data_IF_379686427846
#
_entry.id   IF_379686427846
#
_cell.length_a   1.000
_cell.length_b   1.000
_cell.length_c   1.000
_cell.angle_alpha   90.00
_cell.angle_beta   90.00
_cell.angle_gamma   90.00
#
_symmetry.space_group_name_H-M   'P 1'
#
loop_
_entity.id
_entity.type
_entity.pdbx_description
1 polymer ?
#
# COMPACT_ATOMS: atom_id res chain seq x y z
N UNK A 1 -5.69 -5.01 -0.52
CA UNK A 1 -4.41 -4.29 -1.19
C UNK A 1 -3.48 -5.23 -1.87
N UNK A 2 -3.55 -5.25 -3.30
CA UNK A 2 -2.70 -6.39 -4.15
C UNK A 2 -1.24 -5.91 -4.08
N UNK A 3 -0.38 -6.58 -3.78
CA UNK A 3 1.17 -6.45 -3.00
C UNK A 3 2.21 -6.94 -4.38
N UNK A 4 1.16 -7.47 -5.37
CA UNK A 4 2.86 -7.54 -6.50
C UNK A 4 3.29 -8.58 -6.42
N UNK A 5 5.22 -7.90 -6.00
CA UNK A 5 6.36 -8.45 -5.89
C UNK A 5 6.68 -7.94 -4.50
N UNK A 6 5.95 -7.14 -3.71
CA UNK A 6 6.09 -7.29 -2.16
C UNK A 6 6.34 -8.28 -1.16
N UNK A 7 7.04 -7.87 -0.52
CA UNK A 7 7.49 -9.21 0.20
C UNK A 7 6.95 -8.52 1.64
N UNK A 8 6.01 -9.83 2.57
CA UNK A 8 5.42 -9.80 3.77
C UNK A 8 6.36 -9.60 5.26
N UNK A 9 6.61 -8.59 5.98
CA UNK A 9 7.59 -9.19 6.62
C UNK A 9 7.71 -8.81 7.86
N UNK A 10 8.02 -9.50 9.54
CA UNK A 10 7.56 -8.75 10.66
C UNK A 10 9.19 -8.49 11.24
N UNK A 11 9.15 -7.64 12.19
CA UNK A 11 9.87 -7.42 13.14
C UNK A 11 9.66 -7.08 14.05
N UNK A 12 10.24 -6.98 15.65
CA UNK A 12 10.13 -6.85 17.10
C UNK A 12 9.94 -4.83 17.29
N UNK A 13 10.75 -4.56 16.39
CA UNK A 13 10.93 -3.08 16.49
C UNK A 13 10.37 -2.74 15.09
N UNK A 14 10.28 -1.08 15.33
CA UNK A 14 9.84 -0.40 14.16
C UNK A 14 10.50 -0.08 13.06
N UNK A 15 10.57 -0.55 12.13
CA UNK A 15 11.30 -0.91 10.98
C UNK A 15 11.64 0.89 10.51
N UNK A 16 12.59 1.23 10.31
CA UNK A 16 12.56 3.06 9.28
C UNK A 16 12.06 2.93 7.74
N UNK A 17 11.14 3.44 7.70
CA UNK A 17 10.73 3.72 6.16
C UNK A 17 11.76 3.07 4.89
N UNK A 18 12.82 3.87 4.87
CA UNK A 18 13.66 3.46 4.30
C UNK A 18 15.26 3.12 4.92
N UNK A 19 15.89 1.96 4.17
CA UNK A 19 17.44 1.50 5.08
C UNK A 19 18.23 1.38 3.93
N UNK A 20 19.25 2.61 3.68
CA UNK A 20 20.03 3.21 3.08
C UNK A 20 21.08 1.98 3.08
N UNK A 21 21.59 0.92 3.72
CA UNK A 21 22.53 0.31 3.75
C UNK A 21 22.01 -0.88 2.70
N UNK A 22 21.23 -1.24 2.91
CA UNK A 22 20.26 -2.09 2.37
C UNK A 22 19.40 -2.01 0.92
N UNK A 23 19.48 -0.57 0.65
CA UNK A 23 18.09 -0.31 -0.93
C UNK A 23 17.07 -0.46 -0.28
N UNK A 24 16.50 -0.69 1.03
CA UNK A 24 14.88 -1.27 1.18
C UNK A 24 13.98 -0.58 1.56
N UNK A 25 13.31 -0.56 1.03
CA UNK A 25 11.96 0.29 1.26
C UNK A 25 10.72 -0.47 1.94
N UNK A 26 9.90 0.19 3.28
CA UNK A 26 9.11 -0.90 4.07
C UNK A 26 7.92 0.58 3.72
N UNK A 27 6.47 -0.49 3.72
CA UNK A 27 5.51 0.09 3.43
C UNK A 27 4.62 -0.56 3.92
N UNK A 28 3.28 0.46 4.72
CA UNK A 28 2.51 -0.13 4.96
C UNK A 28 3.08 -0.31 6.88
N UNK A 29 3.59 -0.04 7.12
CA UNK A 29 4.31 -0.36 8.73
C UNK A 29 2.92 -0.78 9.86
N UNK A 30 2.55 -1.72 10.22
CA UNK A 30 1.55 -1.74 11.29
C UNK A 30 2.14 -2.30 12.34
N UNK A 31 1.20 -2.06 13.16
CA UNK A 31 1.49 -2.97 14.41
C UNK A 31 0.76 -4.72 14.34
N UNK A 32 1.20 -5.73 14.74
CA UNK A 32 1.23 -6.49 14.31
C UNK A 32 1.87 -7.44 15.34
N UNK A 33 1.09 -8.95 15.96
CA UNK A 33 1.63 -9.80 16.35
C UNK A 33 2.67 -10.76 15.74
N UNK A 34 4.03 -10.55 16.07
CA UNK A 34 4.61 -12.05 15.29
C UNK A 34 4.86 -13.53 16.81
N UNK A 35 5.57 -14.31 16.47
CA UNK A 35 5.83 -15.43 16.91
C UNK A 35 8.00 -15.17 16.91
N UNK A 36 8.23 -15.38 18.05
CA UNK A 36 9.24 -15.51 18.99
C UNK A 36 9.75 -16.51 19.53
N UNK A 37 10.93 -17.43 19.49
CA UNK A 37 10.92 -18.21 20.35
C UNK A 37 11.03 -19.55 19.19
N UNK A 38 11.24 -21.25 19.00
CA UNK A 38 11.56 -21.96 18.79
C UNK A 38 10.87 -23.27 18.82
N UNK A 39 10.19 -23.58 17.82
CA UNK A 39 9.22 -24.78 18.37
C UNK A 39 8.10 -24.78 18.97
N UNK A 40 7.97 -25.39 20.48
CA UNK A 40 7.05 -25.36 21.24
C UNK A 40 7.25 -24.26 22.23
N UNK A 41 8.27 -23.81 22.29
CA UNK A 41 8.74 -22.20 23.18
C UNK A 41 8.28 -20.92 22.59
N UNK A 42 7.59 -20.89 21.00
CA UNK A 42 7.18 -19.79 20.55
C UNK A 42 6.08 -19.23 21.69
N UNK A 43 6.36 -18.00 21.63
CA UNK A 43 5.51 -17.04 22.17
C UNK A 43 4.87 -15.70 21.34
N UNK A 44 3.96 -15.41 21.37
CA UNK A 44 3.50 -14.12 20.24
C UNK A 44 3.83 -13.09 21.24
N UNK A 45 4.39 -12.42 20.64
CA UNK A 45 4.70 -10.60 21.14
C UNK A 45 4.17 -9.49 19.75
N UNK A 46 4.32 -8.41 20.94
CA UNK A 46 3.97 -7.29 19.88
C UNK A 46 5.19 -7.14 18.84
N UNK A 47 4.85 -6.63 17.89
CA UNK A 47 5.86 -5.95 16.58
C UNK A 47 5.02 -5.28 15.60
N UNK A 48 5.96 -5.25 14.26
CA UNK A 48 5.47 -4.22 13.08
C UNK A 48 5.45 -5.52 11.91
N UNK A 49 4.48 -5.46 11.33
CA UNK A 49 4.15 -6.20 9.98
C UNK A 49 4.31 -5.25 8.94
N UNK A 50 5.04 -5.28 8.03
CA UNK A 50 5.44 -4.34 7.32
C UNK A 50 5.75 -4.91 4.90
N UNK A 51 5.46 -4.55 4.09
CA UNK A 51 5.89 -5.25 2.81
C UNK A 51 7.34 -4.41 2.85
N UNK A 52 8.44 -5.17 1.90
CA UNK A 52 9.57 -4.40 1.93
C UNK A 52 9.81 -4.81 0.12
N UNK A 53 10.66 -3.81 -0.08
CA UNK A 53 10.77 -4.04 -1.69
C UNK A 53 12.56 -3.30 -2.01
N UNK A 54 13.30 -4.07 -2.48
CA UNK A 54 14.22 -3.33 -2.84
C UNK A 54 13.96 -2.74 -3.81
N UNK A 55 14.50 -1.75 -3.79
CA UNK A 55 14.74 -0.40 -5.09
C UNK A 55 15.43 -0.74 -5.64
N UNK A 56 15.46 -0.17 -7.15
CA UNK A 56 17.05 0.60 -8.01
C UNK A 56 17.91 1.55 -6.95
N UNK A 57 19.21 1.70 -7.30
CA UNK A 57 20.11 3.03 -7.13
C UNK A 57 19.66 4.20 -7.94
N UNK A 58 18.87 4.45 -9.11
CA UNK A 58 18.46 5.56 -8.92
C UNK A 58 17.22 6.23 -8.89
N UNK A 59 18.31 7.16 -7.65
CA UNK A 59 17.51 7.64 -6.48
C UNK A 59 16.98 8.93 -7.05
N UNK A 60 15.82 8.70 -7.56
CA UNK A 60 15.02 10.56 -8.36
C UNK A 60 13.84 9.70 -7.61
N UNK A 61 12.97 11.10 -7.26
CA UNK A 61 11.84 11.22 -6.20
C UNK A 61 10.49 10.48 -7.50
N UNK A 62 10.53 10.78 -8.79
CA UNK A 62 8.94 10.05 -10.12
C UNK A 62 9.89 8.66 -10.01
N UNK A 63 10.88 8.35 -10.22
CA UNK A 63 11.53 7.01 -10.74
C UNK A 63 11.67 5.99 -9.32
N UNK A 64 11.71 6.48 -7.87
CA UNK A 64 11.70 5.54 -6.22
C UNK A 64 9.99 5.45 -7.04
N UNK A 65 9.05 6.27 -6.80
CA UNK A 65 8.07 6.44 -6.50
C UNK A 65 6.88 5.57 -7.70
N UNK A 66 7.43 5.59 -8.80
CA UNK A 66 7.02 4.54 -9.74
C UNK A 66 7.06 3.00 -9.86
N UNK A 67 8.45 2.78 -9.19
CA UNK A 67 9.04 1.09 -8.54
C UNK A 67 8.45 0.82 -7.68
N UNK A 68 8.01 1.51 -6.83
CA UNK A 68 6.66 1.28 -5.63
C UNK A 68 5.63 1.07 -6.06
N UNK A 69 4.72 2.11 -6.76
CA UNK A 69 4.10 1.82 -7.65
C UNK A 69 3.22 0.34 -8.00
N UNK A 70 4.58 0.48 -9.04
CA UNK A 70 4.02 -0.81 -9.49
C UNK A 70 4.74 -2.12 -8.77
N UNK A 71 5.21 -1.93 -8.00
CA UNK A 71 5.54 -3.39 -7.12
C UNK A 71 3.92 -3.57 -6.12
N UNK A 72 3.35 -3.24 -5.81
CA UNK A 72 1.97 -2.79 -5.21
C UNK A 72 1.36 -3.21 -6.15
N UNK A 73 0.99 -2.11 -7.17
CA UNK A 73 -0.34 -2.60 -8.05
C UNK A 73 0.61 -2.79 -9.95
N UNK A 74 1.00 -4.19 -9.79
CA UNK A 74 1.97 -4.14 -11.20
C UNK A 74 0.93 -3.77 -11.94
N UNK A 75 1.25 -3.75 -13.40
CA UNK A 75 0.44 -3.64 -14.79
C UNK A 75 -0.53 -2.37 -14.63
N UNK A 76 -0.84 -1.63 -13.26
CA UNK A 76 -2.22 -0.90 -13.45
C UNK A 76 -2.14 0.41 -14.25
N UNK A 77 -3.32 0.57 -14.85
CA UNK A 77 -3.84 1.59 -15.65
C UNK A 77 -4.41 2.24 -14.43
N UNK A 78 -3.74 3.18 -14.08
CA UNK A 78 -4.61 4.55 -13.05
C UNK A 78 -5.24 5.19 -13.77
N UNK A 79 -5.19 5.44 -15.43
CA UNK A 79 -6.66 6.05 -15.95
C UNK A 79 -7.68 4.67 -15.54
N UNK A 80 -7.64 3.58 -15.97
CA UNK A 80 -8.55 2.79 -15.94
C UNK A 80 -9.00 2.70 -14.39
N UNK A 81 -8.51 2.55 -13.76
CA UNK A 81 -8.84 2.57 -12.14
C UNK A 81 -10.02 3.63 -11.65
N UNK A 82 -9.45 4.87 -12.21
CA UNK A 82 -10.10 6.15 -12.09
C UNK A 82 -11.57 5.86 -12.88
N UNK A 83 -11.76 5.99 -14.11
CA UNK A 83 -12.48 5.70 -15.06
C UNK A 83 -13.54 4.41 -14.46
N UNK A 84 -13.29 3.10 -13.88
CA UNK A 84 -13.82 1.88 -13.37
C UNK A 84 -14.14 2.15 -12.01
N UNK A 85 -14.19 3.56 -11.52
CA UNK A 85 -14.64 3.71 -9.97
C UNK A 85 -15.40 4.70 -10.38
N UNK A 86 -15.35 6.15 -11.39
CA UNK A 86 -16.04 6.51 -11.53
C UNK A 86 -17.88 6.19 -12.30
N UNK A 87 -17.77 5.17 -13.17
CA UNK A 87 -18.74 4.69 -14.03
C UNK A 87 -19.47 4.00 -12.69
N UNK A 88 -18.84 3.06 -11.63
CA UNK A 88 -19.45 2.76 -10.46
C UNK A 88 -20.45 3.54 -9.69
N UNK A 89 -19.42 4.88 -9.51
CA UNK A 89 -20.18 5.92 -8.63
C UNK A 89 -21.26 6.54 -9.17
N UNK A 90 -21.54 6.75 -10.54
CA UNK A 90 -22.78 7.23 -11.49
C UNK A 90 -23.74 6.34 -11.65
N UNK A 91 -23.44 4.82 -11.99
CA UNK A 91 -24.53 4.11 -11.70
C UNK A 91 -25.24 3.61 -10.38
N UNK A 92 -24.30 3.74 -8.99
CA UNK A 92 -24.76 3.61 -8.39
C UNK A 92 -25.65 4.75 -7.83
N UNK A 93 -25.24 5.97 -8.25
CA UNK A 93 -26.12 7.15 -7.50
C UNK A 93 -27.49 6.92 -8.56
N UNK A 94 -27.68 6.98 -9.82
CA UNK A 94 -28.61 6.42 -10.52
C UNK A 94 -29.42 5.57 -10.38
N UNK A 95 -28.82 4.38 -9.32
CA UNK A 95 -30.10 3.34 -9.39
C UNK A 95 -30.44 4.18 -7.56
N UNK A 96 -30.21 4.84 -7.14
CA UNK A 96 -30.14 5.22 -5.62
C UNK A 96 -31.70 5.89 -5.65
N UNK A 97 -31.63 6.95 -6.64
CA UNK A 97 -32.61 8.15 -6.79
C UNK A 97 -32.29 9.00 -5.79
N UNK A 98 -33.87 9.36 -5.21
CA UNK A 98 -33.79 10.25 -3.64
C UNK A 98 -32.93 9.65 -2.23
N UNK A 99 -32.80 8.03 -2.35
CA UNK A 99 -32.83 7.64 -0.99
C UNK A 99 -31.32 7.28 -0.47
N UNK A 100 -31.27 8.38 -0.03
CA UNK A 100 -29.76 8.45 0.87
C UNK A 100 -29.16 7.21 1.46
N UNK A 101 -29.94 5.95 2.34
CA UNK A 101 -29.31 5.02 3.06
C UNK A 101 -28.41 4.45 2.46
N UNK A 102 -28.77 4.05 0.83
CA UNK A 102 -27.65 3.07 0.32
C UNK A 102 -26.33 3.52 -0.05
N UNK A 103 -26.15 4.94 0.19
CA UNK A 103 -25.06 5.28 -0.26
C UNK A 103 -23.44 4.33 0.31
N UNK A 104 -23.90 3.91 1.44
CA UNK A 104 -22.93 2.57 1.92
C UNK A 104 -22.42 1.54 0.78
N UNK A 105 -24.19 1.09 0.38
CA UNK A 105 -23.97 -0.05 -1.12
C UNK A 105 -23.07 0.50 -1.92
N UNK A 106 -22.96 1.85 -2.64
CA UNK A 106 -22.37 2.23 -3.93
C UNK A 106 -21.12 1.97 -3.36
N UNK A 107 -20.49 2.98 -2.15
CA UNK A 107 -19.02 3.00 -1.50
C UNK A 107 -18.68 1.69 -1.49
N UNK A 108 -19.83 0.72 -1.17
CA UNK A 108 -19.21 -1.07 -0.68
C UNK A 108 -18.33 -1.51 -2.31
N UNK A 109 -19.05 -0.78 -3.55
CA UNK A 109 -18.47 -1.53 -4.81
C UNK A 109 -17.05 -1.76 -4.72
N UNK A 110 -16.82 -2.98 -5.67
CA UNK A 110 -15.23 -3.28 -5.97
C UNK A 110 -14.65 -2.66 -6.77
N UNK A 111 -15.09 -1.70 -7.73
CA UNK A 111 -14.04 -0.72 -8.46
C UNK A 111 -13.93 0.17 -7.57
N UNK A 112 -14.68 0.79 -6.47
CA UNK A 112 -14.67 1.73 -5.75
C UNK A 112 -13.68 1.71 -4.62
N UNK A 113 -13.33 0.73 -4.27
CA UNK A 113 -12.73 0.23 -3.34
C UNK A 113 -11.08 -0.44 -3.43
N UNK A 114 -11.35 -0.69 -4.99
CA UNK A 114 -9.65 -0.93 -5.61
C UNK A 114 -9.54 0.75 -5.81
N UNK A 115 -10.23 1.44 -6.27
CA UNK A 115 -9.69 2.74 -6.60
C UNK A 115 -8.60 3.38 -5.33
N UNK A 116 -9.41 3.51 -4.09
CA UNK A 116 -9.00 3.52 -2.74
C UNK A 116 -7.89 3.03 -2.60
N UNK A 117 -8.19 1.47 -2.54
CA UNK A 117 -7.03 1.17 -1.92
C UNK A 117 -5.62 1.52 -2.90
N UNK A 118 -6.01 1.82 -4.38
CA UNK A 118 -4.60 1.87 -5.18
C UNK A 118 -4.43 3.88 -4.78
N UNK A 119 -5.52 4.77 -4.38
CA UNK A 119 -5.16 6.24 -3.72
C UNK A 119 -4.30 6.06 -2.84
N UNK A 120 -4.72 5.32 -1.63
CA UNK A 120 -3.67 5.23 -0.60
C UNK A 120 -2.94 4.44 -0.95
N UNK A 121 -2.08 3.21 -1.23
CA UNK A 121 -1.13 3.21 -1.58
C UNK A 121 0.13 3.97 -2.18
N UNK A 122 -0.46 4.40 -3.62
CA UNK A 122 0.14 5.59 -4.69
C UNK A 122 0.71 6.62 -3.28
N UNK A 123 0.10 7.40 -2.26
CA UNK A 123 -0.02 8.16 -1.09
C UNK A 123 1.67 7.47 0.02
N UNK A 124 1.11 6.43 0.13
CA UNK A 124 2.33 5.80 1.04
C UNK A 124 3.59 5.32 0.14
N UNK A 125 3.55 5.46 -1.21
CA UNK A 125 4.91 5.68 -2.27
C UNK A 125 5.20 6.73 -2.56
N UNK A 126 4.45 7.71 -2.23
CA UNK A 126 5.14 9.29 -2.61
C UNK A 126 5.53 9.69 -1.36
N UNK A 127 5.26 9.45 0.05
CA UNK A 127 5.88 9.08 0.86
C UNK A 127 7.18 8.93 1.20
N UNK A 128 7.26 7.29 1.10
CA UNK A 128 8.33 6.47 1.26
C UNK A 128 9.74 7.19 0.28
N UNK A 129 9.20 7.81 -1.10
CA UNK A 129 9.76 8.24 -2.40
C UNK A 129 10.30 9.24 -1.47
N UNK A 130 10.08 9.98 -0.26
CA UNK A 130 10.22 11.54 -0.21
C UNK A 130 11.51 11.09 1.04
N UNK A 131 10.93 9.97 1.73
CA UNK A 131 11.75 9.28 2.73
C UNK A 131 13.60 8.95 2.00
N UNK A 132 13.10 8.41 0.93
CA UNK A 132 14.57 8.13 0.22
C UNK A 132 15.35 9.31 -0.02
N UNK A 133 14.69 10.49 -0.68
CA UNK A 133 15.38 11.26 -1.26
C UNK A 133 16.17 11.98 -0.27
N UNK A 134 15.71 12.13 1.20
CA UNK A 134 15.72 12.86 2.23
C UNK A 134 17.09 11.85 2.64
N UNK A 135 17.49 10.94 2.70
CA UNK A 135 17.81 10.24 2.64
C UNK A 135 19.44 10.44 2.48
N UNK A 136 19.42 11.14 0.92
CA UNK A 136 20.63 10.90 0.27
C UNK A 136 20.71 12.78 0.07
N UNK A 137 20.19 13.37 1.01
CA UNK A 137 20.36 14.94 1.07
C UNK A 137 21.41 15.18 2.15
#
# INVERSE_FOLDING_TARGET
MKTGTLQRRWSEQKPDIYDKEKNLVRLDIQNEKGNRGIGEEQEKVDGYGYYEREIDRNIDYGHVKSQLIEAGFAQKDEFGLLMNAMIAIIDGLDSLGDELPEIREVLSNEDIVTFVDFCEYRKMCADAAKAVIKAYE
#
